data_IF_309104315556
#
_entry.id   IF_309104315556
#
_cell.length_a   1.000
_cell.length_b   1.000
_cell.length_c   1.000
_cell.angle_alpha   90.00
_cell.angle_beta   90.00
_cell.angle_gamma   90.00
#
_symmetry.space_group_name_H-M   'P 1'
#
loop_
_entity.id
_entity.type
_entity.pdbx_description
1 polymer ?
#
# COMPACT_ATOMS: atom_id res chain seq x y z
N UNK A 1 9.60 29.38 8.88
CA UNK A 1 8.18 28.59 9.71
C UNK A 1 7.60 28.32 8.69
N UNK A 2 7.87 26.80 8.21
CA UNK A 2 6.99 26.10 7.08
C UNK A 2 5.77 25.44 7.69
N UNK A 3 4.68 26.25 7.48
CA UNK A 3 3.19 25.31 7.93
C UNK A 3 3.10 24.58 6.78
N UNK A 4 3.92 23.43 6.73
CA UNK A 4 3.35 21.99 5.67
C UNK A 4 2.30 21.18 7.31
N UNK A 5 1.11 20.89 7.39
CA UNK A 5 1.10 20.47 7.93
C UNK A 5 1.44 18.69 8.09
N UNK A 6 1.89 18.48 9.43
CA UNK A 6 2.67 16.78 9.11
C UNK A 6 1.78 16.11 8.87
N UNK A 7 1.63 15.30 7.83
CA UNK A 7 0.91 14.74 7.01
C UNK A 7 1.09 13.52 7.91
N UNK A 8 -0.43 13.11 8.91
CA UNK A 8 -0.65 12.12 10.08
C UNK A 8 -1.07 10.87 9.43
N UNK A 9 -0.18 9.68 8.89
CA UNK A 9 -0.20 8.36 8.38
C UNK A 9 -1.84 8.16 8.88
N UNK A 10 -2.80 7.22 7.99
CA UNK A 10 -4.20 7.10 8.28
C UNK A 10 -3.58 5.55 8.68
N UNK A 11 -4.61 5.34 9.96
CA UNK A 11 -4.93 4.59 10.82
C UNK A 11 -3.90 4.01 11.69
N UNK A 12 -2.82 5.29 12.10
CA UNK A 12 -1.96 4.69 12.90
C UNK A 12 -1.91 4.30 14.35
N UNK A 13 -2.76 4.50 15.08
CA UNK A 13 -3.03 3.88 16.47
C UNK A 13 -3.71 2.74 16.08
N UNK A 14 -4.19 2.13 15.12
CA UNK A 14 -5.08 0.97 14.71
C UNK A 14 -3.80 -0.21 14.64
N UNK A 15 -2.82 0.66 13.63
CA UNK A 15 -1.48 0.04 13.24
C UNK A 15 -0.64 -0.42 13.99
N UNK A 16 -0.48 0.78 15.34
CA UNK A 16 0.72 0.35 16.35
C UNK A 16 -0.17 -0.61 17.39
N UNK A 17 -1.66 -0.41 17.84
CA UNK A 17 -2.18 -1.67 18.69
C UNK A 17 -1.85 -2.95 18.10
N UNK A 18 -2.41 -3.27 17.01
CA UNK A 18 -1.89 -4.70 16.09
C UNK A 18 -0.59 -5.18 16.44
N UNK A 19 0.21 -3.85 16.09
CA UNK A 19 1.77 -4.62 15.23
C UNK A 19 2.50 -5.00 16.94
N UNK A 20 2.59 -3.46 17.87
CA UNK A 20 2.79 -3.20 19.34
C UNK A 20 1.45 -3.63 20.32
N UNK A 21 0.83 -5.03 20.56
CA UNK A 21 0.15 -5.45 21.45
C UNK A 21 0.76 -4.94 22.63
N UNK A 22 -0.21 -4.01 24.01
CA UNK A 22 -0.14 -3.76 25.26
C UNK A 22 -0.33 -5.29 26.39
N UNK A 23 0.72 -5.74 27.00
CA UNK A 23 1.43 -6.54 27.52
C UNK A 23 1.77 -7.82 27.52
N UNK A 24 2.69 -7.70 26.36
CA UNK A 24 3.39 -9.29 25.84
C UNK A 24 4.89 -9.16 26.02
N UNK A 25 5.22 -8.08 26.91
CA UNK A 25 6.51 -8.26 27.19
C UNK A 25 7.65 -8.13 26.05
N UNK A 26 7.16 -7.52 25.02
CA UNK A 26 7.80 -7.37 23.76
C UNK A 26 9.15 -5.98 23.60
N UNK A 27 10.08 -6.19 24.96
CA UNK A 27 11.17 -5.06 24.56
C UNK A 27 12.10 -5.04 23.16
N UNK A 28 12.04 -6.01 22.80
CA UNK A 28 12.67 -6.50 21.72
C UNK A 28 11.91 -6.62 20.47
N UNK A 29 11.15 -6.19 19.42
CA UNK A 29 10.39 -5.91 18.42
C UNK A 29 11.23 -6.52 17.22
N UNK A 30 11.46 -6.86 16.41
CA UNK A 30 12.16 -6.24 14.94
C UNK A 30 11.19 -6.01 14.10
N UNK A 31 10.54 -5.16 13.61
CA UNK A 31 9.45 -4.27 12.85
C UNK A 31 9.65 -4.25 11.30
N UNK A 32 9.05 -4.67 9.85
CA UNK A 32 9.01 -4.02 9.01
C UNK A 32 8.29 -3.04 8.59
N UNK A 33 8.69 -1.82 8.15
CA UNK A 33 7.57 -1.16 7.14
C UNK A 33 7.71 -0.93 6.19
N UNK A 34 7.10 -1.90 5.53
CA UNK A 34 7.12 -2.30 3.86
C UNK A 34 7.01 -1.47 3.07
N UNK A 35 6.87 0.13 3.11
CA UNK A 35 6.20 0.96 2.65
C UNK A 35 6.14 2.31 3.61
N UNK A 36 7.51 2.53 4.37
CA UNK A 36 7.90 3.50 5.18
C UNK A 36 7.70 4.67 4.56
N UNK A 37 7.41 5.44 3.09
CA UNK A 37 7.27 6.43 2.46
C UNK A 37 8.20 7.73 3.50
N UNK A 38 7.28 8.72 4.35
CA UNK A 38 8.16 9.76 4.91
C UNK A 38 8.41 8.96 6.50
N UNK A 39 8.22 7.99 7.10
CA UNK A 39 8.05 7.40 7.87
C UNK A 39 7.26 7.83 8.92
N UNK A 40 6.07 8.44 8.91
CA UNK A 40 5.07 8.17 9.81
C UNK A 40 4.44 7.37 10.75
N UNK A 41 4.54 6.11 10.03
CA UNK A 41 3.90 4.95 10.88
C UNK A 41 4.86 4.28 11.53
N UNK A 42 6.62 4.31 10.92
CA UNK A 42 7.74 3.92 11.78
C UNK A 42 7.83 4.70 12.97
N UNK A 43 7.69 6.06 12.65
CA UNK A 43 7.78 7.04 14.09
C UNK A 43 6.89 6.62 15.30
N UNK A 44 5.48 6.35 14.82
CA UNK A 44 4.64 5.60 15.81
C UNK A 44 4.45 4.56 16.20
N UNK A 45 4.94 3.57 15.48
CA UNK A 45 5.50 2.05 15.79
C UNK A 45 6.57 2.26 16.62
N UNK A 46 8.08 3.12 16.91
CA UNK A 46 9.28 3.39 17.01
C UNK A 46 8.70 3.64 18.70
N UNK A 47 7.98 4.87 18.87
CA UNK A 47 7.54 5.21 19.95
C UNK A 47 6.35 4.16 20.93
N UNK A 48 5.92 3.90 20.27
CA UNK A 48 4.84 2.99 20.86
C UNK A 48 5.69 1.49 21.24
N UNK A 49 6.83 0.93 20.87
CA UNK A 49 7.53 -0.40 21.69
C UNK A 49 8.42 0.17 22.13
N UNK A 50 9.19 -1.18 22.95
CA UNK A 50 9.98 -0.83 23.71
C UNK A 50 11.46 -0.19 22.74
N UNK A 51 11.94 0.32 23.99
CA UNK A 51 13.47 0.72 23.55
C UNK A 51 14.63 -0.10 22.82
N UNK A 52 14.56 -1.41 22.54
CA UNK A 52 15.34 -2.89 22.36
C UNK A 52 14.79 -2.61 20.70
N UNK A 53 13.22 -2.48 20.80
CA UNK A 53 12.88 -2.71 19.36
C UNK A 53 13.37 -1.99 18.27
N UNK A 54 13.28 -2.59 16.60
CA UNK A 54 14.09 -2.04 15.81
C UNK A 54 13.22 -2.24 14.61
N UNK A 55 13.32 -0.83 13.75
CA UNK A 55 12.61 -0.92 12.39
C UNK A 55 13.60 -0.77 11.34
N UNK A 56 12.71 -1.98 10.25
CA UNK A 56 13.78 -1.95 8.82
C UNK A 56 12.47 -1.03 8.22
N UNK A 57 12.86 -0.19 7.41
CA UNK A 57 11.45 0.82 6.48
C UNK A 57 11.98 0.53 5.56
N UNK A 58 11.33 0.20 4.04
CA UNK A 58 11.79 -0.22 2.67
C UNK A 58 11.02 0.86 2.21
N UNK A 59 11.26 1.32 0.89
CA UNK A 59 10.52 2.40 -0.57
C UNK A 59 11.51 2.22 -1.24
N UNK A 60 10.58 2.10 -2.50
CA UNK A 60 11.62 2.70 -3.83
C UNK A 60 11.86 3.99 -3.97
N UNK A 61 10.73 5.11 -3.55
CA UNK A 61 11.26 6.51 -3.73
C UNK A 61 12.76 6.64 -2.70
N UNK A 62 13.95 7.11 -2.96
CA UNK A 62 14.52 7.85 -2.58
C UNK A 62 14.37 8.45 -1.81
N UNK A 63 13.69 10.01 -2.83
CA UNK A 63 12.91 11.04 -2.27
C UNK A 63 12.17 11.24 -0.85
N UNK A 64 11.13 9.91 -0.36
CA UNK A 64 10.93 10.10 0.63
C UNK A 64 11.30 9.29 2.07
N UNK A 65 12.75 8.06 1.30
CA UNK A 65 13.27 7.61 2.36
C UNK A 65 14.70 9.07 2.84
N UNK A 66 15.06 10.35 1.90
CA UNK A 66 15.16 11.72 2.32
C UNK A 66 14.89 11.95 3.60
N UNK A 67 13.39 11.88 3.74
CA UNK A 67 12.44 12.71 4.94
C UNK A 67 12.31 11.72 6.07
N UNK A 68 11.62 10.54 5.71
CA UNK A 68 12.15 9.59 6.61
C UNK A 68 13.45 9.24 7.40
N UNK A 69 14.64 9.30 6.77
CA UNK A 69 16.02 9.69 7.54
C UNK A 69 15.41 10.50 8.54
N UNK A 70 15.68 12.30 8.14
CA UNK A 70 15.15 13.01 8.89
C UNK A 70 14.36 12.77 9.79
N UNK A 71 13.26 11.97 9.72
CA UNK A 71 12.02 12.00 10.93
C UNK A 71 12.48 10.88 11.99
N UNK A 72 13.20 10.10 11.41
CA UNK A 72 13.86 8.93 12.37
C UNK A 72 14.74 9.35 13.15
N UNK A 73 15.90 9.82 12.53
CA UNK A 73 17.02 10.24 13.11
C UNK A 73 17.24 10.08 14.39
N UNK A 74 16.15 10.39 15.43
CA UNK A 74 16.31 10.79 16.98
C UNK A 74 16.07 9.09 17.48
N UNK A 75 15.76 7.85 16.38
CA UNK A 75 15.82 6.74 17.18
C UNK A 75 16.89 5.71 16.79
N UNK A 76 18.47 6.87 16.45
CA UNK A 76 19.53 6.17 15.80
C UNK A 76 19.75 4.58 15.43
N UNK A 77 19.95 3.88 15.62
CA UNK A 77 20.92 2.39 15.52
C UNK A 77 19.27 1.37 15.42
N UNK A 78 18.23 1.91 16.21
CA UNK A 78 16.82 1.46 15.77
C UNK A 78 16.23 1.34 14.51
N UNK A 79 16.81 2.11 13.53
CA UNK A 79 16.39 2.26 12.42
C UNK A 79 17.25 2.12 11.30
N UNK A 80 16.80 1.33 10.32
CA UNK A 80 17.86 0.87 9.13
C UNK A 80 16.73 1.66 7.92
N UNK A 81 16.68 1.92 7.28
CA UNK A 81 15.95 2.27 5.84
C UNK A 81 17.02 1.57 4.51
N UNK A 82 16.13 1.05 3.57
CA UNK A 82 16.74 0.40 2.36
C UNK A 82 15.97 1.12 1.45
N UNK A 83 16.24 1.41 0.49
CA UNK A 83 15.53 1.23 -0.85
C UNK A 83 15.46 0.52 -1.73
N UNK A 84 14.05 -0.25 -2.29
CA UNK A 84 14.14 -1.12 -2.55
C UNK A 84 12.30 -0.89 -3.05
N UNK A 85 12.33 -2.64 -3.59
CA UNK A 85 10.94 -2.64 -3.63
C UNK A 85 10.41 -3.86 -2.52
N UNK A 86 9.39 -3.66 -2.17
CA UNK A 86 8.51 -5.43 -1.20
C UNK A 86 8.72 -6.37 -1.65
N UNK A 87 8.50 -6.12 -3.31
CA UNK A 87 8.68 -7.91 -4.14
C UNK A 87 9.71 -8.19 -3.59
N UNK A 88 11.10 -8.05 -3.17
CA UNK A 88 11.94 -8.47 -2.60
C UNK A 88 12.14 -8.66 -1.54
N UNK A 89 10.97 -8.37 0.02
CA UNK A 89 10.67 -8.26 0.73
C UNK A 89 11.97 -9.13 2.01
N UNK A 90 11.59 -10.41 1.55
CA UNK A 90 12.87 -11.49 1.82
C UNK A 90 14.05 -11.26 2.00
N UNK A 91 14.53 -11.00 0.84
CA UNK A 91 15.67 -10.82 0.32
C UNK A 91 16.54 -9.56 1.38
N UNK A 92 15.63 -8.80 1.23
CA UNK A 92 15.72 -6.98 2.35
C UNK A 92 16.01 -7.36 3.63
N UNK A 93 15.13 -8.26 4.26
CA UNK A 93 14.90 -8.59 5.60
C UNK A 93 15.96 -9.25 5.90
N UNK A 94 16.33 -10.22 5.08
CA UNK A 94 17.85 -11.27 5.66
C UNK A 94 19.26 -10.48 5.44
N UNK A 95 19.18 -9.79 4.61
CA UNK A 95 19.83 -8.35 4.54
C UNK A 95 20.31 -7.50 6.06
N UNK A 96 19.45 -7.37 6.47
CA UNK A 96 19.31 -6.75 7.42
C UNK A 96 20.17 -7.28 8.87
N UNK A 97 19.92 -8.68 9.00
CA UNK A 97 20.56 -9.88 10.30
C UNK A 97 20.22 -9.39 11.40
N UNK A 98 18.84 -8.96 11.42
CA UNK A 98 18.21 -8.54 13.14
C UNK A 98 17.31 -9.66 13.18
N UNK A 99 17.34 -10.98 13.21
CA UNK A 99 16.61 -11.74 13.53
C UNK A 99 15.25 -12.25 13.11
N UNK A 100 14.27 -12.92 13.73
CA UNK A 100 13.52 -13.14 13.61
C UNK A 100 12.35 -11.87 13.33
N UNK A 101 11.23 -11.64 12.64
CA UNK A 101 10.50 -10.46 12.28
C UNK A 101 9.29 -10.62 13.32
N UNK A 102 8.57 -9.80 13.93
CA UNK A 102 7.59 -9.55 15.43
C UNK A 102 6.89 -8.81 14.38
N UNK A 103 6.10 -7.83 13.58
CA UNK A 103 5.56 -7.32 12.71
C UNK A 103 5.86 -6.90 11.41
N UNK A 104 4.90 -7.07 10.43
CA UNK A 104 5.30 -6.23 8.98
C UNK A 104 3.94 -5.37 8.78
N UNK A 105 4.55 -4.30 8.54
CA UNK A 105 3.44 -3.00 7.50
C UNK A 105 3.11 -3.00 6.29
N UNK A 106 2.49 -3.03 5.66
CA UNK A 106 1.99 -2.37 4.29
C UNK A 106 1.08 -1.26 4.34
N UNK A 107 1.42 -0.28 3.76
CA UNK A 107 0.44 1.44 3.65
C UNK A 107 0.23 1.43 2.29
N UNK A 108 0.01 0.56 1.42
CA UNK A 108 -0.02 0.49 0.40
C UNK A 108 -0.28 1.84 -0.92
N UNK A 109 -0.55 2.06 -2.36
CA UNK A 109 -1.03 3.52 -2.90
C UNK A 109 0.26 4.40 -2.84
N UNK A 110 -0.58 5.70 -3.17
CA UNK A 110 0.80 6.75 -3.10
C UNK A 110 0.74 7.67 -1.84
N UNK A 111 2.25 7.96 -2.18
CA UNK A 111 2.69 8.75 -0.63
C UNK A 111 1.69 10.28 -1.43
N UNK A 112 1.37 11.14 0.04
CA UNK A 112 1.57 12.45 -0.06
C UNK A 112 2.16 13.28 -0.71
N UNK A 113 3.25 12.93 -0.93
CA UNK A 113 4.57 13.53 -1.04
C UNK A 113 4.54 13.18 -3.10
N UNK A 114 3.97 12.05 -3.52
CA UNK A 114 3.91 11.95 -5.02
C UNK A 114 2.80 12.53 -5.50
N UNK A 115 1.30 12.62 -4.64
CA UNK A 115 0.25 13.28 -5.04
C UNK A 115 0.39 14.88 -5.06
N UNK A 116 0.59 15.56 -4.07
CA UNK A 116 1.57 17.05 -3.98
C UNK A 116 2.84 17.39 -4.93
N UNK A 117 3.52 16.46 -5.27
CA UNK A 117 4.63 17.17 -5.70
C UNK A 117 4.31 17.64 -7.27
N UNK A 118 4.89 18.76 -7.18
CA UNK A 118 4.46 19.04 -8.75
C UNK A 118 5.57 17.98 -9.70
N UNK A 119 4.95 18.03 -11.03
CA UNK A 119 5.85 17.12 -11.80
C UNK A 119 6.29 16.05 -11.69
N UNK A 120 5.51 14.91 -10.98
CA UNK A 120 5.31 13.89 -10.85
C UNK A 120 4.23 13.08 -11.78
N UNK A 121 3.34 13.96 -12.23
CA UNK A 121 2.08 13.52 -12.86
C UNK A 121 0.91 11.83 -12.16
N UNK A 122 1.36 11.98 -10.95
CA UNK A 122 0.06 11.36 -9.82
C UNK A 122 -1.04 12.64 -9.83
N UNK A 123 -1.25 13.23 -9.92
CA UNK A 123 -2.57 14.42 -9.76
C UNK A 123 -3.54 14.94 -11.33
N UNK A 124 -4.69 14.52 -11.28
CA UNK A 124 -5.71 14.88 -12.02
C UNK A 124 -6.00 16.16 -12.22
N UNK A 125 -5.46 16.84 -11.46
CA UNK A 125 -5.79 18.33 -10.66
C UNK A 125 -5.04 19.21 -11.53
N UNK A 126 -3.96 18.95 -11.40
CA UNK A 126 -2.81 19.89 -11.94
C UNK A 126 -2.00 19.68 -13.21
N UNK A 127 -1.52 20.49 -14.33
CA UNK A 127 -0.64 19.97 -14.80
C UNK A 127 0.45 19.72 -14.77
N UNK A 128 1.03 18.02 -15.55
CA UNK A 128 2.14 17.61 -14.89
C UNK A 128 2.81 17.03 -16.43
N UNK A 129 3.64 16.65 -16.61
CA UNK A 129 4.46 15.29 -17.27
C UNK A 129 3.44 13.84 -17.00
N UNK A 130 2.86 13.34 -17.64
CA UNK A 130 2.67 11.96 -17.59
C UNK A 130 3.89 10.88 -17.17
N UNK A 131 4.21 11.00 -15.96
CA UNK A 131 5.49 10.34 -15.79
C UNK A 131 4.93 9.11 -14.91
N UNK A 132 4.33 9.28 -13.77
CA UNK A 132 3.55 7.97 -12.40
C UNK A 132 4.40 7.25 -11.61
N UNK A 133 5.71 7.56 -12.25
CA UNK A 133 6.69 6.34 -11.54
C UNK A 133 6.95 6.52 -10.16
N UNK A 134 6.84 5.85 -9.26
CA UNK A 134 7.15 5.23 -8.28
C UNK A 134 9.03 5.62 -7.78
N UNK A 135 9.37 4.91 -8.18
CA UNK A 135 10.85 4.38 -9.08
C UNK A 135 11.75 5.70 -9.72
N UNK A 136 12.12 6.17 -9.61
CA UNK A 136 12.55 7.41 -11.06
C UNK A 136 13.61 6.85 -11.81
N UNK A 137 14.70 5.74 -11.37
CA UNK A 137 15.10 4.77 -12.11
C UNK A 137 14.84 3.84 -13.52
N UNK A 138 13.82 3.90 -13.27
CA UNK A 138 12.23 2.81 -14.01
C UNK A 138 12.38 3.76 -15.18
N UNK A 139 12.20 2.65 -16.18
CA UNK A 139 12.05 3.12 -17.71
C UNK A 139 10.84 3.70 -17.99
N UNK A 140 9.40 2.97 -17.39
CA UNK A 140 8.33 3.14 -17.85
C UNK A 140 7.60 4.13 -17.70
N UNK A 141 7.08 4.91 -18.02
CA UNK A 141 6.45 6.52 -17.85
C UNK A 141 4.63 6.02 -17.93
N UNK A 142 3.89 6.42 -17.65
CA UNK A 142 2.34 6.85 -17.84
C UNK A 142 2.57 7.25 -19.33
N UNK A 143 3.42 8.59 -19.86
CA UNK A 143 3.24 8.54 -21.02
C UNK A 143 3.81 7.85 -22.01
N UNK A 144 4.89 6.74 -21.77
CA UNK A 144 4.86 5.56 -22.97
C UNK A 144 4.12 4.69 -23.07
N UNK A 145 3.16 4.40 -21.76
CA UNK A 145 2.00 3.52 -22.27
C UNK A 145 0.75 4.19 -22.78
N UNK A 146 0.47 5.54 -22.97
CA UNK A 146 -0.37 5.88 -23.70
C UNK A 146 0.03 6.12 -25.17
N UNK A 147 1.08 6.52 -24.93
CA UNK A 147 1.97 6.57 -26.55
C UNK A 147 1.81 5.22 -27.35
N UNK A 148 2.36 4.23 -26.75
CA UNK A 148 2.95 3.11 -27.16
C UNK A 148 1.80 2.01 -27.59
N UNK A 149 1.07 1.59 -26.51
CA UNK A 149 0.14 0.63 -26.28
C UNK A 149 -0.84 0.35 -27.36
N UNK A 150 -1.11 -0.77 -27.15
CA UNK A 150 -2.18 -1.16 -28.22
C UNK A 150 -3.27 -1.05 -27.83
N UNK A 151 -4.32 -0.77 -28.68
CA UNK A 151 -5.76 -0.03 -27.96
C UNK A 151 -6.45 -1.56 -27.32
N UNK A 152 -5.88 -2.71 -27.51
CA UNK A 152 -6.80 -3.57 -26.88
C UNK A 152 -5.99 -3.80 -25.55
N UNK A 153 -4.49 -3.41 -25.16
CA UNK A 153 -3.99 -3.28 -23.62
C UNK A 153 -4.12 -2.17 -23.28
N UNK A 154 -4.29 -1.32 -24.07
CA UNK A 154 -4.59 0.25 -22.96
C UNK A 154 -6.42 -0.18 -22.61
N UNK A 155 -6.77 -0.92 -23.33
CA UNK A 155 -8.30 -0.71 -22.68
C UNK A 155 -8.59 -1.96 -21.56
N UNK A 156 -7.41 -2.78 -21.75
CA UNK A 156 -7.76 -3.95 -20.74
C UNK A 156 -7.19 -3.39 -19.65
N UNK A 157 -5.75 -2.88 -19.06
CA UNK A 157 -5.57 -2.48 -18.06
C UNK A 157 -6.38 -0.87 -17.83
N UNK A 158 -7.28 -0.03 -18.50
CA UNK A 158 -8.34 0.72 -17.83
C UNK A 158 -9.49 -0.20 -17.37
N UNK A 159 -9.92 -0.71 -18.07
CA UNK A 159 -10.57 -1.70 -17.79
C UNK A 159 -10.30 -2.73 -16.17
N UNK A 160 -9.49 -3.42 -16.17
CA UNK A 160 -8.80 -4.09 -14.97
C UNK A 160 -8.13 -3.70 -14.40
N UNK A 161 -7.47 -2.50 -13.99
CA UNK A 161 -6.97 -1.71 -12.83
C UNK A 161 -7.55 -0.31 -12.31
N UNK A 162 -8.83 0.06 -13.68
CA UNK A 162 -9.28 1.55 -13.19
C UNK A 162 -10.86 1.05 -12.56
N UNK A 163 -10.95 -0.31 -13.03
CA UNK A 163 -12.44 -0.92 -13.25
C UNK A 163 -13.52 0.10 -13.76
N UNK A 164 -12.98 0.58 -14.94
CA UNK A 164 -13.14 1.35 -15.85
C UNK A 164 -14.62 0.46 -16.91
N UNK A 165 -15.92 1.12 -16.55
CA UNK A 165 -16.55 0.55 -17.77
C UNK A 165 -16.50 1.13 -19.28
N UNK A 166 -16.10 2.46 -19.57
CA UNK A 166 -15.75 3.21 -20.59
C UNK A 166 -14.27 2.74 -20.85
N UNK A 167 -13.76 1.83 -20.56
CA UNK A 167 -12.24 1.56 -21.21
C UNK A 167 -11.92 1.83 -22.82
N UNK A 168 -12.99 0.66 -23.72
CA UNK A 168 -12.50 0.55 -24.70
C UNK A 168 -12.72 1.88 -25.57
N UNK A 169 -13.66 2.92 -24.72
CA UNK A 169 -13.96 4.01 -25.36
C UNK A 169 -13.21 4.87 -25.02
N UNK A 170 -12.04 5.02 -24.16
CA UNK A 170 -11.28 5.76 -23.51
C UNK A 170 -10.03 5.55 -24.13
N UNK A 171 -9.79 4.38 -24.67
CA UNK A 171 -8.40 3.56 -25.46
C UNK A 171 -8.76 4.15 -26.43
N UNK A 172 -9.74 3.97 -27.37
CA UNK A 172 -9.92 4.81 -28.52
C UNK A 172 -9.45 6.34 -28.76
N UNK A 173 -10.56 7.09 -28.39
CA UNK A 173 -10.17 8.60 -27.64
C UNK A 173 -8.16 9.09 -27.81
N UNK A 174 -7.55 7.60 -26.51
CA UNK A 174 -6.44 8.11 -26.60
C UNK A 174 -5.59 7.83 -27.73
N UNK A 175 -5.66 6.34 -28.82
CA UNK A 175 -5.28 6.21 -29.82
C UNK A 175 -4.97 7.03 -31.25
N UNK A 176 -6.71 7.53 -31.23
CA UNK A 176 -6.96 8.63 -32.08
C UNK A 176 -6.11 10.06 -32.00
N UNK A 177 -5.77 10.29 -30.12
CA UNK A 177 -5.21 11.24 -30.13
C UNK A 177 -3.29 11.55 -30.67
N UNK A 178 -3.59 10.44 -30.36
CA UNK A 178 -1.63 10.03 -29.93
C UNK A 178 -1.16 9.83 -31.79
N UNK A 179 -2.06 9.48 -32.70
CA UNK A 179 -1.81 9.76 -34.08
C UNK A 179 -1.77 11.28 -34.78
N UNK A 180 -2.21 12.23 -34.13
CA UNK A 180 -1.94 13.65 -34.40
C UNK A 180 -0.42 14.08 -33.57
N UNK A 181 -0.45 13.75 -32.47
CA UNK A 181 0.42 14.48 -31.56
C UNK A 181 0.36 13.13 -30.16
N UNK A 182 2.00 13.25 -29.72
CA UNK A 182 2.09 12.27 -29.08
C UNK A 182 1.39 13.33 -27.33
N UNK A 183 0.61 12.43 -26.60
CA UNK A 183 0.48 13.06 -25.09
C UNK A 183 1.45 13.21 -24.27
N UNK A 184 1.44 14.42 -23.58
CA UNK A 184 2.84 14.47 -22.60
C UNK A 184 2.12 15.11 -21.19
N UNK A 185 1.10 15.51 -21.00
CA UNK A 185 0.74 15.88 -19.83
C UNK A 185 -0.73 15.60 -19.31
N UNK A 186 -0.87 15.66 -18.41
CA UNK A 186 -1.96 15.44 -17.16
C UNK A 186 -3.26 15.70 -18.13
N UNK A 187 -3.35 17.00 -18.14
CA UNK A 187 -4.76 18.02 -18.47
C UNK A 187 -5.17 16.89 -19.79
N UNK A 188 -4.07 17.32 -20.84
CA UNK A 188 -4.03 16.58 -21.84
C UNK A 188 -4.89 15.70 -22.01
N UNK A 189 -4.31 14.69 -20.97
CA UNK A 189 -5.35 13.19 -20.98
C UNK A 189 -6.67 13.14 -19.93
N UNK A 190 -6.58 13.96 -19.22
CA UNK A 190 -7.80 14.56 -18.62
C UNK A 190 -8.53 14.87 -19.75
N UNK A 191 -8.41 16.01 -20.44
CA UNK A 191 -9.52 16.05 -21.64
C UNK A 191 -10.29 15.16 -22.09
N UNK A 192 -9.25 13.85 -22.91
CA UNK A 192 -9.60 13.11 -23.64
C UNK A 192 -10.49 12.37 -22.71
N UNK A 193 -10.46 12.20 -21.91
CA UNK A 193 -11.28 11.31 -20.58
C UNK A 193 -12.08 11.57 -20.62
N UNK A 194 -12.64 13.03 -20.13
CA UNK A 194 -13.82 13.76 -20.31
C UNK A 194 -14.71 13.37 -21.19
N UNK A 195 -13.39 13.95 -22.83
CA UNK A 195 -15.02 13.82 -23.94
C UNK A 195 -14.84 12.07 -24.28
N UNK A 196 -14.43 11.59 -23.56
CA UNK A 196 -14.67 9.75 -23.99
C UNK A 196 -15.67 9.42 -23.25
N UNK A 197 -15.87 10.21 -21.84
CA UNK A 197 -17.43 9.15 -21.12
C UNK A 197 -18.41 10.69 -21.06
N UNK A 198 -19.74 10.12 -21.38
CA UNK A 198 -20.63 10.72 -21.82
C UNK A 198 -20.92 11.37 -20.41
N UNK A 199 -21.38 12.40 -20.97
CA UNK A 199 -21.87 13.79 -19.85
C UNK A 199 -22.79 12.92 -18.77
N UNK A 200 -23.86 12.10 -19.05
CA UNK A 200 -24.74 11.25 -17.94
C UNK A 200 -23.99 10.82 -16.70
N UNK A 201 -22.93 9.92 -17.49
CA UNK A 201 -21.95 9.31 -16.87
C UNK A 201 -21.50 10.39 -15.43
N UNK A 202 -20.91 11.15 -16.22
CA UNK A 202 -20.24 12.33 -15.01
C UNK A 202 -20.61 12.82 -13.75
N UNK A 203 -21.98 12.28 -13.87
CA UNK A 203 -22.44 13.31 -12.62
C UNK A 203 -22.89 12.44 -11.53
N UNK A 204 -22.54 12.97 -10.33
CA UNK A 204 -22.88 12.01 -8.91
C UNK A 204 -21.62 11.33 -8.54
N UNK A 205 -20.60 11.17 -9.39
CA UNK A 205 -19.67 10.02 -9.15
C UNK A 205 -18.22 10.99 -8.85
N UNK A 206 -17.03 10.24 -8.92
CA UNK A 206 -15.78 10.57 -8.90
C UNK A 206 -15.52 11.63 -10.27
N UNK A 207 -14.35 11.88 -10.15
CA UNK A 207 -13.82 12.19 -11.23
C UNK A 207 -13.87 11.51 -12.36
N UNK A 208 -13.71 11.58 -13.57
CA UNK A 208 -13.89 10.68 -14.46
C UNK A 208 -12.63 10.00 -14.84
N UNK A 209 -11.51 11.09 -14.80
CA UNK A 209 -9.94 10.67 -14.73
C UNK A 209 -9.27 10.16 -13.97
N UNK A 210 -10.32 9.42 -12.84
CA UNK A 210 -10.01 8.88 -11.61
C UNK A 210 -9.40 7.41 -11.61
N UNK A 211 -10.43 6.30 -12.23
CA UNK A 211 -10.09 5.30 -12.60
C UNK A 211 -8.94 4.97 -13.78
N UNK A 212 -8.88 5.90 -14.78
CA UNK A 212 -7.69 5.83 -15.54
C UNK A 212 -6.56 6.15 -15.10
N UNK A 213 -6.12 7.40 -14.26
CA UNK A 213 -5.33 7.58 -13.59
C UNK A 213 -4.21 6.35 -12.61
N UNK A 214 -5.57 5.82 -12.15
CA UNK A 214 -5.23 4.76 -11.21
C UNK A 214 -4.49 2.95 -11.91
N UNK A 215 -5.17 3.11 -13.17
CA UNK A 215 -4.94 1.99 -13.95
C UNK A 215 -3.60 2.32 -14.87
N UNK A 216 -3.50 3.58 -15.12
CA UNK A 216 -2.20 3.66 -15.38
C UNK A 216 -0.66 3.38 -14.53
N UNK A 217 -1.27 4.11 -13.61
CA UNK A 217 -0.12 4.36 -12.24
C UNK A 217 -0.05 2.94 -12.00
N UNK A 218 -1.48 1.78 -11.49
CA UNK A 218 -0.79 0.31 -11.68
C UNK A 218 0.09 -0.09 -11.93
N UNK A 219 -0.43 -0.10 -13.80
CA UNK A 219 0.63 -0.32 -14.34
C UNK A 219 2.21 0.00 -15.02
N UNK A 220 2.09 1.50 -14.54
CA UNK A 220 3.68 1.90 -14.42
C UNK A 220 4.84 1.18 -13.24
N UNK A 221 4.21 1.27 -12.01
CA UNK A 221 4.47 0.53 -10.69
C UNK A 221 4.21 -1.02 -10.41
N UNK A 222 3.75 -1.61 -11.27
CA UNK A 222 3.63 -3.23 -10.64
C UNK A 222 2.90 -3.25 -9.63
N UNK A 223 1.81 -2.43 -9.11
CA UNK A 223 1.87 -2.38 -7.92
C UNK A 223 1.14 -3.65 -7.55
N UNK A 224 0.22 -4.40 -7.93
CA UNK A 224 -0.67 -5.58 -7.90
C UNK A 224 0.41 -7.20 -7.70
N UNK A 225 1.00 -6.89 -8.52
CA UNK A 225 2.27 -7.90 -8.67
C UNK A 225 3.34 -8.05 -7.80
N UNK A 226 3.41 -6.96 -7.42
CA UNK A 226 4.54 -6.47 -5.88
C UNK A 226 3.78 -6.82 -5.24
N UNK A 227 2.48 -6.49 -4.67
CA UNK A 227 1.57 -7.38 -3.54
C UNK A 227 1.27 -8.50 -2.95
N UNK A 228 1.50 -9.32 -5.11
CA UNK A 228 1.10 -10.48 -4.85
C UNK A 228 2.41 -11.50 -4.38
N UNK A 229 3.29 -10.88 -5.13
CA UNK A 229 4.69 -11.66 -4.74
C UNK A 229 5.18 -11.62 -3.25
N UNK A 230 4.87 -10.24 -2.93
CA UNK A 230 5.63 -9.90 -1.06
C UNK A 230 5.36 -10.38 -0.22
N UNK A 231 3.58 -10.67 -0.16
CA UNK A 231 2.51 -11.51 0.58
C UNK A 231 3.31 -12.55 1.23
N UNK A 232 3.60 -13.59 0.18
CA UNK A 232 4.20 -14.68 0.89
C UNK A 232 5.21 -14.95 1.59
N UNK A 233 5.84 -13.93 0.96
CA UNK A 233 7.88 -13.28 1.42
C UNK A 233 7.47 -13.03 3.16
N UNK A 234 6.49 -11.99 3.04
CA UNK A 234 6.26 -11.83 4.58
C UNK A 234 5.76 -13.01 5.59
N UNK A 235 5.02 -13.58 4.79
CA UNK A 235 4.67 -14.47 6.11
C UNK A 235 5.60 -15.88 5.92
N UNK A 236 6.65 -15.93 5.13
CA UNK A 236 8.14 -16.44 5.68
C UNK A 236 8.74 -16.13 6.52
N UNK A 237 9.26 -14.79 6.58
CA UNK A 237 10.41 -14.02 6.83
C UNK A 237 9.36 -13.80 8.89
N UNK A 238 8.11 -13.46 8.53
CA UNK A 238 7.37 -13.45 10.15
C UNK A 238 7.86 -14.76 11.29
N UNK A 239 7.67 -14.04 12.63
CA UNK A 239 8.05 -15.66 13.40
C UNK A 239 6.58 -15.75 13.83
N UNK A 240 6.65 -16.86 14.44
CA UNK A 240 5.15 -17.31 15.08
C UNK A 240 4.58 -16.22 15.96
N UNK A 241 3.26 -16.00 16.24
CA UNK A 241 2.47 -15.14 17.05
C UNK A 241 3.34 -13.77 15.96
N UNK A 242 4.04 -13.56 15.24
CA UNK A 242 4.46 -11.83 14.45
C UNK A 242 2.90 -11.93 13.79
N UNK A 243 3.04 -10.27 13.16
CA UNK A 243 1.63 -10.05 12.53
C UNK A 243 1.90 -9.47 11.48
N UNK A 244 0.88 -9.65 10.50
CA UNK A 244 1.30 -8.82 9.33
C UNK A 244 -0.43 -8.04 9.60
N UNK A 245 -0.18 -6.82 9.02
CA UNK A 245 -1.13 -5.27 8.78
C UNK A 245 -0.45 -4.89 7.61
N UNK A 246 -1.76 -4.71 6.64
CA UNK A 246 -2.39 -4.05 5.05
C UNK A 246 -3.11 -3.37 5.32
N UNK A 247 -2.70 -2.14 4.85
CA UNK A 247 -3.96 -1.22 4.42
C UNK A 247 -3.84 -0.83 3.17
N UNK A 248 -4.86 -0.81 2.16
CA UNK A 248 -5.66 -0.68 0.87
C UNK A 248 -6.47 0.44 0.74
N UNK A 249 -6.15 1.20 -0.35
CA UNK A 249 -6.75 2.59 -0.54
C UNK A 249 -8.12 2.38 -1.64
N UNK A 250 -7.76 1.11 -2.54
CA UNK A 250 -8.69 0.40 -3.66
C UNK A 250 -9.68 -0.98 -3.24
N UNK A 251 -10.34 -1.33 -4.18
CA UNK A 251 -10.35 -2.66 -4.62
C UNK A 251 -9.73 -3.20 -4.91
N UNK A 252 -8.78 -3.22 -5.83
CA UNK A 252 -8.27 -4.57 -6.07
C UNK A 252 -6.87 -4.97 -5.19
N UNK A 253 -6.37 -3.69 -4.61
CA UNK A 253 -5.40 -4.16 -3.08
C UNK A 253 -6.00 -4.99 -2.47
N UNK A 254 -7.14 -4.58 -2.18
CA UNK A 254 -7.77 -5.11 -0.54
C UNK A 254 -8.64 -6.67 -0.81
N UNK A 255 -8.60 -7.02 -1.85
CA UNK A 255 -9.29 -8.27 -2.82
C UNK A 255 -7.75 -8.95 -2.46
N UNK A 256 -6.65 -8.68 -2.95
CA UNK A 256 -5.69 -9.83 -2.90
C UNK A 256 -5.16 -9.91 -1.72
N UNK A 257 -4.91 -8.95 -1.17
CA UNK A 257 -4.74 -8.90 0.91
C UNK A 257 -5.86 -10.04 1.12
N UNK A 258 -7.15 -9.71 1.04
CA UNK A 258 -8.29 -10.63 1.77
C UNK A 258 -8.04 -12.06 1.17
N UNK A 259 -8.32 -12.51 0.22
CA UNK A 259 -7.74 -13.58 -0.59
C UNK A 259 -6.61 -14.78 0.39
N UNK A 260 -5.47 -13.52 0.03
CA UNK A 260 -4.49 -14.18 0.49
C UNK A 260 -3.99 -14.80 2.23
N UNK A 261 -4.71 -13.91 3.01
CA UNK A 261 -5.07 -14.08 4.62
C UNK A 261 -6.15 -15.07 4.48
N UNK A 262 -7.18 -15.50 3.73
CA UNK A 262 -8.42 -16.60 3.95
C UNK A 262 -7.53 -17.57 2.94
N UNK A 263 -7.11 -17.77 2.19
CA UNK A 263 -6.35 -18.89 1.65
C UNK A 263 -5.25 -18.98 2.75
N UNK A 264 -4.50 -19.08 3.00
CA UNK A 264 -3.40 -18.94 4.16
C UNK A 264 -3.90 -19.42 5.69
N UNK A 265 -5.05 -19.15 5.86
CA UNK A 265 -5.57 -19.50 7.14
C UNK A 265 -6.78 -20.31 7.70
N UNK A 266 -6.53 -21.08 5.93
CA UNK A 266 -7.40 -22.26 5.82
C UNK A 266 -6.49 -23.57 5.22
N UNK A 267 -7.05 -24.81 5.55
CA UNK A 267 -6.23 -25.95 4.92
C UNK A 267 -6.16 -27.02 6.08
N UNK A 268 -5.07 -27.90 5.99
CA UNK A 268 -4.54 -28.89 7.00
C UNK A 268 -3.34 -28.28 8.07
N UNK A 269 -3.00 -27.48 7.34
CA UNK A 269 -1.69 -26.57 8.02
C UNK A 269 -1.70 -25.02 7.67
N UNK A 270 -2.37 -24.29 8.25
CA UNK A 270 -3.26 -22.81 8.27
C UNK A 270 -1.82 -22.10 8.50
N UNK A 271 -1.19 -21.44 8.19
CA UNK A 271 0.26 -20.41 8.22
C UNK A 271 -0.22 -19.22 9.05
N UNK A 272 -1.56 -18.44 8.94
CA UNK A 272 -2.24 -17.28 9.05
C UNK A 272 -3.62 -17.38 9.96
N UNK A 273 -3.62 -16.78 10.87
CA UNK A 273 -5.14 -16.32 11.94
C UNK A 273 -5.50 -15.39 11.59
N UNK A 274 -6.42 -15.12 10.90
CA UNK A 274 -6.91 -13.69 10.68
C UNK A 274 -7.62 -13.12 12.13
N UNK A 275 -7.12 -11.78 12.11
CA UNK A 275 -7.17 -11.03 12.98
C UNK A 275 -8.65 -9.91 12.65
N UNK A 276 -8.67 -9.74 11.67
CA UNK A 276 -9.73 -8.34 11.05
C UNK A 276 -10.28 -9.45 10.34
N UNK A 277 -11.38 -9.72 10.84
CA UNK A 277 -12.64 -10.70 9.86
C UNK A 277 -13.21 -9.46 8.77
N UNK A 278 -13.81 -8.51 9.54
CA UNK A 278 -14.13 -7.42 8.41
C UNK A 278 -12.93 -6.47 8.85
N UNK A 279 -12.50 -5.30 7.30
CA UNK A 279 -11.68 -4.51 7.30
C UNK A 279 -12.24 -3.82 8.39
N UNK A 280 -10.89 -3.12 8.85
CA UNK A 280 -10.80 -1.61 10.13
C UNK A 280 -11.12 -0.42 8.96
N UNK A 281 -12.00 0.65 9.04
CA UNK A 281 -11.81 1.71 8.47
C UNK A 281 -11.88 3.06 9.29
N UNK A 282 -11.14 4.01 8.99
CA UNK A 282 -10.65 5.25 9.50
C UNK A 282 -12.04 5.43 10.03
N UNK A 283 -12.27 6.60 11.66
CA UNK A 283 -12.98 7.24 12.32
C UNK A 283 -13.62 8.40 11.42
N UNK A 284 -14.87 8.81 11.30
CA UNK A 284 -15.18 9.85 10.98
C UNK A 284 -14.47 11.25 10.91
N UNK A 285 -14.09 11.40 12.16
CA UNK A 285 -13.16 12.64 12.93
C UNK A 285 -11.67 12.21 12.30
N UNK A 286 -11.09 11.60 11.72
CA UNK A 286 -10.12 11.23 10.91
C UNK A 286 -10.14 11.56 9.39
N UNK A 287 -11.42 10.65 8.66
CA UNK A 287 -11.76 11.22 7.75
C UNK A 287 -11.99 12.82 7.04
N UNK A 288 -12.32 13.90 8.34
CA UNK A 288 -12.50 15.05 8.31
C UNK A 288 -11.28 15.96 8.48
N UNK A 289 -10.22 15.25 9.34
CA UNK A 289 -8.94 16.08 9.24
C UNK A 289 -8.14 15.55 8.16
N UNK A 290 -8.31 13.95 7.59
CA UNK A 290 -7.48 13.58 6.41
C UNK A 290 -8.46 13.09 5.09
N UNK A 291 -8.92 13.57 4.32
CA UNK A 291 -10.17 13.45 3.46
C UNK A 291 -9.46 11.94 2.68
N UNK A 292 -8.49 12.31 2.54
CA UNK A 292 -7.79 10.52 1.78
C UNK A 292 -7.62 9.54 2.55
N UNK A 293 -7.79 9.39 3.94
CA UNK A 293 -8.24 8.08 4.54
C UNK A 293 -9.37 7.33 4.56
N UNK A 294 -10.13 8.08 3.64
CA UNK A 294 -11.95 7.60 3.28
C UNK A 294 -12.13 6.45 2.81
N UNK A 295 -11.30 6.05 2.19
CA UNK A 295 -10.83 4.52 1.03
C UNK A 295 -9.88 3.90 2.12
N UNK A 296 -9.52 4.14 2.89
CA UNK A 296 -8.88 3.04 3.44
C UNK A 296 -9.15 1.74 4.07
N UNK A 297 -8.46 0.62 4.24
CA UNK A 297 -9.19 -0.61 4.86
C UNK A 297 -7.80 -1.22 5.48
N UNK A 298 -7.74 -1.25 6.47
CA UNK A 298 -6.84 -2.28 6.98
C UNK A 298 -6.81 -3.74 7.60
N UNK A 299 -6.61 -4.66 6.97
CA UNK A 299 -6.71 -5.73 7.48
C UNK A 299 -5.16 -6.51 8.12
N UNK A 300 -5.28 -7.50 8.97
CA UNK A 300 -4.61 -8.04 9.80
C UNK A 300 -4.77 -9.38 9.84
N UNK A 301 -3.87 -10.14 10.00
CA UNK A 301 -3.04 -11.51 10.05
C UNK A 301 -2.22 -11.77 11.45
N UNK A 302 -2.25 -12.58 11.78
CA UNK A 302 -1.01 -13.30 12.87
C UNK A 302 -0.43 -14.57 12.01
N UNK A 303 0.98 -14.87 12.14
CA UNK A 303 1.65 -15.80 11.84
C UNK A 303 1.14 -17.14 12.64
N UNK A 304 0.30 -18.07 12.72
CA UNK A 304 0.23 -19.41 12.80
C UNK A 304 0.98 -20.14 12.94
N UNK A 305 1.60 -21.08 14.09
CA UNK A 305 2.45 -22.02 13.86
C UNK A 305 1.71 -23.08 13.78
N UNK A 306 2.35 -24.04 13.46
CA UNK A 306 2.35 -25.62 14.38
C UNK A 306 2.65 -26.27 15.44
N UNK A 307 1.52 -25.55 16.62
CA UNK A 307 2.29 -26.41 17.81
C UNK A 307 1.94 -28.24 17.42
N UNK A 308 3.07 -28.40 17.59
CA UNK A 308 2.74 -29.94 17.57
C UNK A 308 1.30 -30.25 18.94
N UNK A 309 0.47 -30.82 18.50
CA UNK A 309 -0.93 -31.48 19.38
C UNK A 309 -0.07 -31.95 20.52
N UNK A 310 0.02 -31.12 21.60
CA UNK A 310 0.14 -31.72 23.25
C UNK A 310 -0.02 -30.79 23.99
N UNK A 311 -1.57 -30.74 24.41
CA UNK A 311 -2.01 -30.15 25.66
C UNK A 311 -3.30 -30.14 25.12
N UNK A 312 -4.65 -30.54 25.64
CA UNK A 312 -5.69 -30.44 25.59
C UNK A 312 -6.16 -29.41 26.05
N UNK A 313 -6.85 -28.31 25.32
CA UNK A 313 -7.76 -26.70 26.03
C UNK A 313 -8.41 -27.46 27.07
N UNK A 314 -8.52 -27.64 28.57
CA UNK A 314 -9.60 -27.19 29.14
C UNK A 314 -11.08 -27.32 28.60
N UNK A 315 -11.70 -28.20 28.36
CA UNK A 315 -13.01 -27.46 28.16
C UNK A 315 -13.97 -26.84 29.32
N UNK A 316 -14.38 -25.60 29.42
CA UNK A 316 -15.32 -24.93 30.53
C UNK A 316 -16.32 -26.00 30.79
N UNK A 317 -15.91 -26.55 32.27
CA UNK A 317 -17.10 -27.60 32.79
C UNK A 317 -18.18 -27.12 32.82
N UNK A 318 -19.50 -28.20 32.38
CA UNK A 318 -20.87 -27.46 32.70
C UNK A 318 -20.86 -28.12 34.03
N UNK A 319 -21.74 -26.96 34.63
CA UNK A 319 -22.31 -26.79 35.97
C UNK A 319 -23.82 -27.83 35.44
N UNK A 320 -23.73 -28.84 36.06
CA UNK A 320 -24.82 -29.51 36.77
C UNK A 320 -25.54 -29.19 38.13
N UNK A 321 -26.57 -28.68 39.00
CA UNK A 321 -27.31 -28.85 39.76
C UNK A 321 -27.34 -27.36 40.46
#
# INVERSE_FOLDING_TARGET
MDGRASHVPVLTDEVARVLVPEGTGLEELVLVDATVGAGGHAERLLEASGSGSRLLGIDRDGSALDIARRRLDRFGDRVRLVQGNFDELEGIVGGADWGPVGGILYDFGVSSMHLDSPGRGFSYREEAPLDMRMDRIQELTAADIVNTYPHPDLARIIRTYGEERWASRIATFIVEARRRRPLSTTLELVELIRDAVPSAARRGGPHPAHRTFQALRIEVNGELDAISSSLPQAVATLREGGRLVAISYHSLEDRIVKRFMVDESRGEVPRLRVITRRPVQPEPEEIAANPRAKAAKLRAAERWGLHPSGGSSPRPGGSAA
#
